data_IF_283425444542
#
_entry.id   IF_283425444542
#
_cell.length_a   1.000
_cell.length_b   1.000
_cell.length_c   1.000
_cell.angle_alpha   90.00
_cell.angle_beta   90.00
_cell.angle_gamma   90.00
#
_symmetry.space_group_name_H-M   'P 1'
#
loop_
_entity.id
_entity.type
_entity.pdbx_description
1 polymer ?
#
# COMPACT_ATOMS: atom_id res chain seq x y z
N UNK A 1 31.81 -16.97 -18.56
CA UNK A 1 31.03 -16.63 -17.06
C UNK A 1 29.67 -16.41 -18.34
N UNK A 2 28.57 -17.68 -18.25
CA UNK A 2 27.11 -17.14 -18.37
C UNK A 2 26.69 -16.95 -17.27
N UNK A 3 25.77 -15.45 -17.85
CA UNK A 3 25.09 -15.09 -16.87
C UNK A 3 24.15 -15.47 -17.30
N UNK A 4 23.00 -16.64 -16.19
CA UNK A 4 21.79 -17.22 -15.91
C UNK A 4 21.18 -16.22 -15.80
N UNK A 5 20.12 -15.39 -16.66
CA UNK A 5 19.19 -14.97 -16.55
C UNK A 5 18.52 -15.70 -16.16
N UNK A 6 17.37 -15.66 -15.26
CA UNK A 6 16.22 -16.22 -15.18
C UNK A 6 15.06 -16.17 -15.95
N UNK A 7 14.98 -17.30 -16.72
CA UNK A 7 14.19 -17.57 -17.90
C UNK A 7 12.99 -17.51 -17.44
N UNK A 8 12.10 -16.50 -17.29
CA UNK A 8 10.48 -16.60 -16.69
C UNK A 8 9.87 -17.79 -17.70
N UNK A 9 9.50 -18.83 -17.06
CA UNK A 9 9.03 -19.91 -17.60
C UNK A 9 7.47 -19.72 -17.73
N UNK A 10 7.52 -19.25 -19.01
CA UNK A 10 5.75 -19.13 -19.05
C UNK A 10 5.23 -20.73 -19.25
N UNK A 11 5.09 -21.33 -17.70
CA UNK A 11 3.79 -22.38 -17.62
C UNK A 11 2.76 -22.05 -18.08
N UNK A 12 1.70 -22.23 -18.52
CA UNK A 12 0.45 -21.74 -18.39
C UNK A 12 -0.22 -22.37 -17.40
N UNK A 13 0.32 -23.15 -16.91
CA UNK A 13 -0.12 -24.03 -15.17
C UNK A 13 0.29 -23.17 -13.69
N UNK A 14 1.35 -22.61 -14.14
CA UNK A 14 2.43 -21.48 -12.92
C UNK A 14 1.57 -19.98 -13.18
N UNK A 15 1.24 -19.65 -13.65
CA UNK A 15 1.01 -18.41 -14.45
C UNK A 15 0.06 -18.02 -13.04
N UNK A 16 0.23 -18.57 -12.01
CA UNK A 16 -0.38 -18.42 -10.75
C UNK A 16 0.84 -17.08 -10.27
N UNK A 17 0.50 -16.19 -10.45
CA UNK A 17 1.94 -14.77 -9.33
C UNK A 17 0.90 -15.43 -8.13
N UNK A 18 2.31 -16.00 -7.40
CA UNK A 18 1.81 -15.50 -5.77
C UNK A 18 2.01 -14.28 -4.88
N UNK A 19 2.70 -13.53 -5.56
CA UNK A 19 3.26 -12.33 -5.31
C UNK A 19 1.78 -11.55 -4.71
N UNK A 20 1.82 -10.66 -3.68
CA UNK A 20 1.00 -9.78 -2.92
C UNK A 20 1.65 -8.45 -2.65
N UNK A 21 0.94 -7.27 -3.01
CA UNK A 21 1.11 -5.98 -1.96
C UNK A 21 0.09 -5.72 -0.74
N UNK A 22 0.87 -5.08 0.16
CA UNK A 22 -0.13 -4.77 1.32
C UNK A 22 0.21 -3.91 1.98
N UNK A 23 -0.78 -2.28 2.04
CA UNK A 23 -0.54 -1.93 3.11
C UNK A 23 -1.56 -2.43 4.38
N UNK A 24 -0.47 -1.78 5.12
CA UNK A 24 -0.91 -2.61 6.61
C UNK A 24 -0.29 -0.76 7.63
N UNK A 25 -1.64 -0.48 8.40
CA UNK A 25 -1.39 0.71 9.27
C UNK A 25 -1.50 0.47 10.84
N UNK A 26 -1.01 0.58 11.57
CA UNK A 26 -0.92 1.07 12.91
C UNK A 26 -1.28 2.18 13.12
N UNK A 27 -2.07 2.73 14.67
CA UNK A 27 -2.58 3.50 15.28
C UNK A 27 -2.41 3.86 16.50
N UNK A 28 -1.95 5.55 16.93
CA UNK A 28 -2.44 5.27 18.80
C UNK A 28 -3.10 6.89 18.60
N UNK A 29 -4.06 7.01 19.81
CA UNK A 29 -4.21 8.22 20.29
C UNK A 29 -3.72 8.71 21.40
N UNK A 30 -3.17 9.77 21.11
CA UNK A 30 -3.09 10.92 22.62
C UNK A 30 -1.35 9.88 23.17
N UNK A 31 -0.72 9.41 22.21
CA UNK A 31 0.49 8.87 22.14
C UNK A 31 1.53 9.83 23.50
N UNK A 32 1.98 10.86 23.32
CA UNK A 32 2.75 11.82 24.19
C UNK A 32 3.53 11.67 23.71
N UNK A 33 5.29 12.01 24.47
CA UNK A 33 6.28 12.78 23.71
C UNK A 33 7.34 11.42 23.88
N UNK A 34 6.96 10.47 24.72
CA UNK A 34 7.69 9.17 24.57
C UNK A 34 7.45 8.06 23.38
N UNK A 35 8.34 7.28 22.75
CA UNK A 35 7.92 6.49 21.72
C UNK A 35 6.95 5.34 22.49
N UNK A 36 5.80 5.52 22.28
CA UNK A 36 4.95 4.39 22.67
C UNK A 36 4.41 3.27 21.13
N UNK A 37 3.94 2.21 21.72
CA UNK A 37 3.83 1.19 20.80
C UNK A 37 2.13 1.73 19.98
N UNK A 38 2.16 1.54 18.99
CA UNK A 38 1.16 1.69 17.98
C UNK A 38 0.27 0.02 17.78
N UNK A 39 -1.02 0.19 17.65
CA UNK A 39 -2.07 -0.70 17.66
C UNK A 39 -2.54 -0.92 16.42
N UNK A 40 -1.87 -1.95 16.03
CA UNK A 40 -2.82 -2.43 13.83
C UNK A 40 -4.29 -2.26 13.96
N UNK A 41 -4.41 -1.50 12.72
CA UNK A 41 -5.63 -0.83 12.83
C UNK A 41 -6.56 -1.82 12.64
N UNK A 42 -8.17 -1.91 12.91
CA UNK A 42 -8.55 -2.77 13.08
C UNK A 42 -8.92 -3.34 11.15
N UNK A 43 -8.39 -5.01 11.48
CA UNK A 43 -8.07 -5.75 9.77
C UNK A 43 -6.87 -5.67 9.52
N UNK A 44 -6.06 -5.09 10.23
CA UNK A 44 -4.42 -5.21 9.73
C UNK A 44 -3.67 -6.26 10.84
N UNK A 45 -2.56 -6.69 10.87
CA UNK A 45 -1.69 -7.40 11.24
C UNK A 45 -0.71 -7.06 11.48
N UNK A 46 0.48 -6.60 12.42
CA UNK A 46 1.71 -6.66 12.50
C UNK A 46 2.35 -7.63 12.70
N UNK A 47 2.11 -8.55 12.52
CA UNK A 47 2.25 -10.20 12.43
C UNK A 47 2.51 -10.22 10.86
N UNK A 48 4.02 -10.40 9.93
CA UNK A 48 4.58 -10.97 8.86
C UNK A 48 3.63 -11.95 8.90
N UNK A 49 2.75 -11.95 6.99
CA UNK A 49 2.64 -13.22 6.80
C UNK A 49 3.51 -14.64 6.35
N UNK A 50 2.87 -15.49 6.29
CA UNK A 50 4.18 -16.49 6.21
C UNK A 50 3.96 -16.74 4.60
N UNK A 51 5.14 -16.67 3.91
CA UNK A 51 4.81 -16.75 2.68
C UNK A 51 5.79 -18.26 1.93
N UNK A 52 5.49 -18.71 3.05
CA UNK A 52 6.29 -20.44 2.66
C UNK A 52 7.74 -20.50 2.58
N UNK A 53 8.17 -21.41 1.45
CA UNK A 53 9.76 -21.63 2.36
C UNK A 53 10.40 -20.77 1.97
N UNK A 54 11.17 -20.09 1.06
CA UNK A 54 12.19 -19.63 0.71
C UNK A 54 13.10 -18.07 0.82
N UNK A 55 11.39 -17.26 0.55
CA UNK A 55 12.15 -15.82 0.61
C UNK A 55 11.39 -14.69 1.07
N UNK A 56 12.16 -14.38 2.10
CA UNK A 56 11.55 -12.93 2.78
C UNK A 56 10.64 -12.34 2.54
N UNK A 57 9.35 -11.34 2.90
CA UNK A 57 8.40 -10.74 2.34
C UNK A 57 9.48 -9.38 3.02
N UNK A 58 9.19 -8.31 2.25
CA UNK A 58 9.78 -7.15 1.99
C UNK A 58 9.11 -6.04 2.16
N UNK A 59 9.27 -5.45 3.34
CA UNK A 59 9.13 -3.65 3.40
C UNK A 59 9.27 -2.99 2.49
N UNK A 60 8.59 -2.27 1.43
CA UNK A 60 9.17 -1.32 0.13
C UNK A 60 9.15 -0.09 0.73
N UNK A 61 7.91 0.17 1.76
CA UNK A 61 8.10 1.70 2.14
C UNK A 61 7.42 1.67 3.88
N UNK A 62 7.58 2.98 4.14
CA UNK A 62 7.25 2.93 5.65
C UNK A 62 6.75 5.21 5.34
N UNK A 63 5.72 5.40 5.74
CA UNK A 63 5.19 6.25 6.19
C UNK A 63 4.65 7.09 7.62
N UNK A 64 4.26 8.13 7.54
CA UNK A 64 3.36 8.45 8.88
C UNK A 64 2.50 9.38 8.44
N UNK A 65 1.31 9.48 9.51
CA UNK A 65 0.53 10.63 9.12
C UNK A 65 0.45 10.92 11.33
N UNK A 66 1.01 12.39 11.43
CA UNK A 66 1.39 13.07 12.38
C UNK A 66 0.93 14.29 12.80
N UNK A 67 0.19 14.59 14.04
CA UNK A 67 -0.16 15.78 14.18
C UNK A 67 0.91 16.72 15.09
N UNK A 68 1.98 16.21 15.40
CA UNK A 68 3.28 17.37 16.10
C UNK A 68 4.39 16.05 15.20
N UNK A 69 5.30 16.87 14.71
CA UNK A 69 6.61 16.57 15.04
C UNK A 69 7.14 15.54 15.83
N UNK A 70 7.54 14.16 15.64
CA UNK A 70 7.85 13.31 16.83
C UNK A 70 9.03 12.58 16.17
N UNK A 71 9.00 11.20 16.44
CA UNK A 71 9.90 10.23 15.84
C UNK A 71 8.73 8.91 15.85
N UNK A 72 9.40 8.38 14.84
CA UNK A 72 8.62 6.89 14.29
C UNK A 72 9.96 5.97 14.75
N UNK A 73 9.24 4.45 15.11
CA UNK A 73 10.31 3.23 14.75
C UNK A 73 9.46 2.49 15.10
N UNK A 74 10.26 1.40 13.83
CA UNK A 74 9.88 0.29 13.67
C UNK A 74 10.82 -0.84 13.96
N UNK A 75 10.68 -2.12 14.69
CA UNK A 75 11.70 -3.06 15.37
C UNK A 75 11.15 -4.10 15.19
N UNK A 76 11.48 -5.34 14.92
CA UNK A 76 11.73 -6.57 14.90
C UNK A 76 12.55 -7.58 15.68
N UNK A 77 12.01 -8.68 16.44
CA UNK A 77 13.18 -9.77 16.84
C UNK A 77 13.88 -10.17 15.86
N UNK A 78 13.60 -10.02 14.65
CA UNK A 78 14.73 -10.92 13.49
C UNK A 78 15.51 -9.51 12.81
N UNK A 79 15.03 -8.04 13.00
CA UNK A 79 15.99 -7.05 12.47
C UNK A 79 17.30 -7.61 13.05
N UNK A 80 18.41 -6.28 12.57
CA UNK A 80 20.02 -6.63 12.66
C UNK A 80 19.89 -6.01 14.05
N UNK A 81 19.41 -4.93 14.28
CA UNK A 81 19.36 -3.80 15.65
C UNK A 81 17.81 -3.98 16.22
N UNK A 82 17.71 -5.33 16.67
CA UNK A 82 15.89 -5.47 17.49
C UNK A 82 15.82 -4.36 18.17
N UNK A 83 16.71 -3.75 19.06
CA UNK A 83 16.57 -2.75 20.26
C UNK A 83 16.15 -1.33 19.65
N UNK A 84 16.80 -0.64 18.54
CA UNK A 84 16.80 0.26 18.06
C UNK A 84 16.03 0.31 16.85
N UNK A 85 16.17 -0.70 16.05
CA UNK A 85 15.39 -0.95 14.56
C UNK A 85 15.65 0.06 13.80
N UNK A 86 14.66 0.48 12.81
CA UNK A 86 14.77 1.53 11.73
C UNK A 86 13.63 3.08 12.75
N UNK A 87 14.78 4.15 12.70
CA UNK A 87 13.97 5.02 13.19
C UNK A 87 14.26 6.21 12.26
N UNK A 88 13.40 7.00 12.30
CA UNK A 88 12.92 8.28 11.56
C UNK A 88 12.43 9.39 12.59
N UNK A 89 12.94 10.82 12.32
CA UNK A 89 12.11 11.86 12.87
C UNK A 89 10.78 12.33 11.57
N UNK A 90 9.96 12.54 12.22
CA UNK A 90 8.72 12.96 11.64
C UNK A 90 8.57 14.27 11.08
N UNK A 91 7.98 14.98 10.73
CA UNK A 91 7.19 16.34 10.56
C UNK A 91 5.61 16.40 9.93
N UNK A 92 5.42 17.26 11.01
CA UNK A 92 3.70 17.42 10.65
C UNK A 92 3.42 17.68 8.87
N UNK A 93 2.39 16.73 8.67
CA UNK A 93 1.57 17.25 7.69
C UNK A 93 2.70 16.72 6.28
N UNK A 94 3.16 15.86 6.56
CA UNK A 94 4.86 15.51 5.92
C UNK A 94 4.38 13.81 5.29
N UNK A 95 3.18 12.95 4.82
CA UNK A 95 2.88 11.34 4.60
C UNK A 95 4.10 11.28 3.55
N UNK A 96 5.28 11.76 3.30
CA UNK A 96 6.15 10.94 2.56
C UNK A 96 6.69 9.35 2.83
N UNK A 97 7.19 8.90 1.70
CA UNK A 97 7.86 7.40 2.00
C UNK A 97 9.48 8.09 3.04
N UNK A 98 9.89 7.19 4.21
CA UNK A 98 10.71 7.81 5.05
C UNK A 98 11.47 6.24 4.42
N UNK A 99 11.69 5.58 3.99
CA UNK A 99 12.97 4.17 3.22
C UNK A 99 13.17 5.30 1.95
N UNK A 100 14.25 4.57 1.72
CA UNK A 100 14.91 5.17 0.46
C UNK A 100 14.51 4.44 -0.58
N UNK A 101 14.13 5.32 -1.60
CA UNK A 101 13.40 3.85 -2.99
C UNK A 101 14.69 2.96 -3.46
N UNK A 102 14.03 2.17 -3.43
CA UNK A 102 14.36 0.61 -4.58
C UNK A 102 14.79 -0.11 -3.11
N UNK A 103 15.21 0.62 -1.87
CA UNK A 103 15.93 -0.33 -0.91
C UNK A 103 15.02 -0.72 0.22
N UNK A 104 14.86 -1.98 -0.10
CA UNK A 104 13.95 -2.90 0.93
C UNK A 104 14.30 -3.61 2.23
N UNK A 105 13.39 -3.81 3.30
CA UNK A 105 14.02 -4.56 4.46
C UNK A 105 13.08 -6.09 4.10
N UNK A 106 14.43 -6.85 4.49
CA UNK A 106 13.79 -8.35 4.50
C UNK A 106 12.69 -8.18 6.01
N UNK A 107 11.64 -9.04 5.92
CA UNK A 107 10.70 -8.77 6.81
C UNK A 107 10.30 -10.82 6.71
N UNK A 108 10.55 -11.36 7.83
CA UNK A 108 10.78 -12.93 8.08
C UNK A 108 8.98 -13.39 8.80
N UNK A 109 8.61 -14.03 7.71
CA UNK A 109 7.38 -15.24 8.05
C UNK A 109 7.33 -15.64 9.71
N UNK A 110 6.04 -15.43 10.40
CA UNK A 110 5.85 -15.43 11.44
C UNK A 110 6.73 -14.58 12.83
N UNK A 111 7.25 -13.35 12.32
CA UNK A 111 7.59 -12.39 13.09
C UNK A 111 6.66 -11.47 13.04
N UNK A 112 6.60 -10.45 14.35
CA UNK A 112 5.72 -9.34 14.63
C UNK A 112 6.81 -8.43 14.73
N UNK A 113 6.38 -7.33 13.58
CA UNK A 113 6.70 -6.12 13.97
C UNK A 113 6.16 -4.56 15.24
N UNK A 114 6.74 -4.22 15.80
CA UNK A 114 6.43 -3.31 16.64
C UNK A 114 6.58 -1.95 15.93
N UNK A 115 5.57 -1.55 15.82
CA UNK A 115 5.01 -0.27 15.71
C UNK A 115 5.60 0.75 16.81
N UNK A 116 6.03 2.02 16.76
CA UNK A 116 6.37 2.98 17.82
C UNK A 116 6.13 4.50 17.37
N UNK A 117 5.86 5.03 17.51
CA UNK A 117 5.82 6.51 17.40
C UNK A 117 6.01 7.40 18.87
N UNK A 118 6.64 8.82 18.82
CA UNK A 118 6.75 9.79 19.72
C UNK A 118 5.93 10.63 19.36
N UNK A 119 4.28 11.72 19.44
CA UNK A 119 3.96 12.30 19.14
C UNK A 119 2.81 13.35 20.07
N UNK A 120 1.93 13.35 19.86
CA UNK A 120 0.81 14.07 20.77
C UNK A 120 0.39 13.72 21.59
N UNK A 121 0.21 14.74 22.73
CA UNK A 121 -0.33 14.31 24.18
C UNK A 121 -2.07 14.47 24.06
N UNK A 122 -2.49 15.12 23.27
CA UNK A 122 -3.53 15.86 22.91
C UNK A 122 -4.60 14.77 22.99
N UNK A 123 -5.23 14.84 23.57
CA UNK A 123 -6.55 13.91 23.55
C UNK A 123 -7.28 13.94 22.20
N UNK A 124 -7.77 12.80 21.63
CA UNK A 124 -8.13 12.97 20.30
C UNK A 124 -7.36 13.19 18.98
N UNK A 125 -5.71 13.57 19.36
CA UNK A 125 -4.70 13.60 18.17
C UNK A 125 -4.93 11.70 17.71
N UNK A 126 -4.65 11.35 16.30
CA UNK A 126 -4.26 10.36 16.36
C UNK A 126 -2.78 10.25 15.27
N UNK A 127 -2.27 9.48 15.89
CA UNK A 127 -1.02 9.49 15.15
C UNK A 127 -1.23 7.67 14.17
N UNK A 128 -0.43 7.86 12.84
CA UNK A 128 -0.26 6.98 12.57
C UNK A 128 0.82 6.39 11.79
N UNK A 129 1.35 5.21 12.03
CA UNK A 129 2.49 4.47 11.07
C UNK A 129 1.93 3.79 10.13
N UNK A 130 1.97 3.62 8.96
CA UNK A 130 1.89 2.31 7.78
C UNK A 130 2.76 2.32 6.74
N UNK A 131 2.90 1.52 6.48
CA UNK A 131 4.09 0.25 5.73
C UNK A 131 3.36 -0.41 4.80
N UNK A 132 4.36 -0.54 3.91
CA UNK A 132 3.76 -1.30 2.13
C UNK A 132 4.49 -2.28 2.64
N UNK A 133 3.90 -3.74 2.53
CA UNK A 133 4.60 -5.11 2.55
C UNK A 133 4.56 -5.77 1.06
N UNK A 134 5.15 -6.57 0.77
CA UNK A 134 5.28 -7.03 -0.62
C UNK A 134 6.34 -8.40 -0.26
N UNK A 135 4.84 -9.57 -0.77
CA UNK A 135 5.33 -11.00 -0.54
C UNK A 135 5.69 -11.58 -1.83
N UNK A 136 6.49 -11.83 -1.99
CA UNK A 136 7.51 -12.46 -3.37
C UNK A 136 6.38 -14.04 -3.69
N UNK A 137 6.03 -14.86 -2.80
CA UNK A 137 5.43 -15.95 -2.45
C UNK A 137 4.27 -15.71 -1.74
N UNK A 138 2.90 -15.82 -1.50
CA UNK A 138 1.96 -15.30 -0.16
C UNK A 138 0.91 -16.82 -1.00
N UNK A 139 0.90 -17.85 -0.21
CA UNK A 139 0.16 -19.14 -0.73
C UNK A 139 -1.03 -18.86 -0.88
N UNK A 140 -1.94 -18.89 -1.97
CA UNK A 140 -3.41 -18.60 -1.91
C UNK A 140 -3.79 -17.68 -2.45
N UNK A 141 -2.53 -16.20 -2.91
CA UNK A 141 -2.99 -14.99 -3.63
C UNK A 141 -3.26 -15.88 -5.10
N UNK A 142 -3.84 -14.57 -5.50
CA UNK A 142 -3.96 -14.65 -7.19
C UNK A 142 -4.03 -13.26 -7.26
N UNK A 143 -3.10 -12.57 -6.91
CA UNK A 143 -3.30 -11.06 -7.35
C UNK A 143 -2.14 -10.67 -8.96
N UNK A 144 -2.80 -9.51 -9.40
CA UNK A 144 -2.10 -9.27 -10.67
C UNK A 144 -1.09 -8.33 -10.65
N UNK A 145 -0.25 -8.20 -10.95
CA UNK A 145 0.90 -7.33 -11.11
C UNK A 145 1.81 -7.54 -12.59
N UNK A 146 1.85 -5.95 -13.23
CA UNK A 146 2.67 -6.24 -14.10
C UNK A 146 3.60 -4.84 -13.75
N UNK A 147 4.94 -4.67 -14.83
CA UNK A 147 5.86 -4.04 -14.77
C UNK A 147 5.35 -2.71 -15.29
N UNK A 148 6.28 -1.29 -15.64
CA UNK A 148 5.89 0.12 -16.02
C UNK A 148 5.76 -0.19 -17.57
N UNK A 149 6.38 -1.27 -18.00
CA UNK A 149 7.28 -1.32 -19.25
C UNK A 149 6.16 -1.80 -20.15
N UNK A 150 5.17 -3.02 -19.28
CA UNK A 150 4.04 -3.51 -19.88
C UNK A 150 2.91 -2.63 -19.90
N UNK A 151 2.77 -1.54 -18.94
CA UNK A 151 1.92 -1.03 -18.74
C UNK A 151 2.04 -0.12 -20.20
N UNK A 152 3.16 0.76 -20.58
CA UNK A 152 3.42 1.59 -21.23
C UNK A 152 2.77 0.63 -22.59
N UNK A 153 3.30 -0.18 -22.96
CA UNK A 153 3.81 -1.26 -24.27
C UNK A 153 2.34 -1.57 -24.82
N UNK A 154 1.16 -1.57 -23.62
CA UNK A 154 -0.08 -2.35 -23.59
C UNK A 154 -1.20 -0.82 -23.47
N UNK A 155 -0.72 0.38 -22.90
CA UNK A 155 -1.61 0.97 -22.77
C UNK A 155 -3.08 1.21 -23.87
N UNK A 156 -3.76 1.37 -23.95
CA UNK A 156 -4.98 1.67 -25.46
C UNK A 156 -5.40 3.47 -24.35
N UNK A 157 -5.90 3.31 -23.13
CA UNK A 157 -6.72 4.42 -23.08
C UNK A 157 -6.60 4.68 -21.39
N UNK A 158 -6.41 6.02 -20.70
CA UNK A 158 -6.51 6.60 -19.32
C UNK A 158 -7.29 6.99 -18.95
N UNK A 159 -8.02 7.23 -17.99
CA UNK A 159 -9.10 7.92 -17.46
C UNK A 159 -9.09 7.93 -15.32
N UNK A 160 -10.06 8.16 -15.48
CA UNK A 160 -10.04 8.91 -14.26
C UNK A 160 -11.24 7.97 -13.20
N UNK A 161 -11.27 7.63 -12.09
CA UNK A 161 -12.56 7.09 -11.21
C UNK A 161 -12.35 7.61 -10.24
N UNK A 162 -13.73 8.15 -9.35
CA UNK A 162 -13.64 9.02 -8.33
C UNK A 162 -14.82 8.63 -7.62
N UNK A 163 -14.17 8.70 -6.02
CA UNK A 163 -14.81 7.63 -5.03
C UNK A 163 -14.42 8.59 -3.86
N UNK A 164 -15.70 9.04 -2.99
CA UNK A 164 -16.10 9.83 -2.20
C UNK A 164 -15.63 8.81 -0.90
N UNK A 165 -14.99 8.17 0.37
CA UNK A 165 -14.88 7.80 1.36
C UNK A 165 -15.06 8.32 2.93
N UNK A 166 -15.98 8.21 3.12
CA UNK A 166 -16.02 8.43 4.74
C UNK A 166 -15.44 7.97 5.32
N UNK A 167 -14.51 8.54 5.73
CA UNK A 167 -13.60 7.86 6.60
C UNK A 167 -13.53 7.56 7.75
N UNK A 168 -14.77 7.53 8.83
CA UNK A 168 -15.13 7.55 9.88
C UNK A 168 -14.83 7.80 11.02
N UNK A 169 -14.50 7.13 12.32
CA UNK A 169 -13.29 7.00 13.25
C UNK A 169 -12.33 6.37 13.16
N UNK A 170 -11.13 6.94 14.20
CA UNK A 170 -9.62 6.68 14.33
C UNK A 170 -9.68 4.91 14.60
N UNK A 171 -8.75 4.04 14.33
CA UNK A 171 -8.57 2.81 14.67
C UNK A 171 -9.20 1.74 13.52
N UNK A 172 -9.70 2.48 12.29
CA UNK A 172 -10.37 1.15 11.85
C UNK A 172 -9.78 1.62 10.27
N UNK A 173 -9.90 1.08 8.72
CA UNK A 173 -10.08 1.50 7.32
C UNK A 173 -11.87 1.78 7.34
N UNK A 174 -11.92 2.98 6.46
CA UNK A 174 -13.05 3.18 5.98
C UNK A 174 -14.25 2.30 5.32
N UNK A 175 -14.99 2.12 5.85
CA UNK A 175 -16.01 1.15 4.80
C UNK A 175 -15.80 1.18 3.84
N UNK A 176 -15.33 -0.08 2.66
CA UNK A 176 -15.16 -0.29 1.32
C UNK A 176 -15.97 0.16 0.16
N UNK A 177 -15.73 1.41 -0.11
CA UNK A 177 -16.53 2.04 -1.43
C UNK A 177 -16.04 1.35 -2.51
N UNK A 178 -17.06 0.84 -2.93
CA UNK A 178 -17.12 0.16 -4.34
C UNK A 178 -16.71 1.24 -5.50
N UNK A 179 -15.78 0.43 -6.47
CA UNK A 179 -15.24 1.54 -7.26
C UNK A 179 -16.71 2.16 -8.37
N UNK A 180 -16.78 3.50 -8.28
CA UNK A 180 -18.01 4.01 -8.87
C UNK A 180 -17.53 3.83 -10.22
N UNK A 181 -17.96 2.91 -10.68
CA UNK A 181 -18.31 3.13 -12.44
C UNK A 181 -18.92 3.58 -13.32
N UNK A 182 -19.36 4.59 -13.16
CA UNK A 182 -20.02 5.55 -14.11
C UNK A 182 -19.74 5.61 -15.19
N UNK A 183 -20.49 5.70 -16.64
CA UNK A 183 -20.38 5.67 -17.89
C UNK A 183 -19.46 4.24 -18.89
N UNK A 184 -19.74 2.88 -17.73
CA UNK A 184 -19.16 2.07 -18.52
C UNK A 184 -17.92 2.17 -19.02
N UNK A 185 -17.26 2.61 -18.12
CA UNK A 185 -15.63 2.93 -18.09
C UNK A 185 -14.75 1.51 -18.10
N UNK A 186 -15.30 0.61 -17.24
CA UNK A 186 -14.79 -0.87 -17.52
C UNK A 186 -15.83 -1.55 -18.01
N UNK A 187 -14.89 -1.85 -20.02
CA UNK A 187 -15.41 -2.33 -20.86
C UNK A 187 -15.63 -3.81 -20.59
N UNK A 188 -16.65 -4.69 -20.89
CA UNK A 188 -16.05 -6.32 -20.81
C UNK A 188 -14.57 -7.03 -21.65
N UNK A 189 -14.31 -7.69 -20.84
CA UNK A 189 -13.47 -8.57 -20.99
C UNK A 189 -11.89 -8.01 -21.34
N UNK A 190 -11.87 -6.41 -21.06
CA UNK A 190 -10.49 -5.46 -20.78
C UNK A 190 -9.87 -5.91 -19.27
N UNK A 191 -8.41 -5.25 -19.32
CA UNK A 191 -7.29 -4.98 -18.10
C UNK A 191 -7.52 -3.57 -18.31
N UNK A 192 -7.35 -3.33 -16.76
CA UNK A 192 -7.00 -2.42 -15.83
C UNK A 192 -6.35 -2.00 -15.17
N UNK A 193 -4.80 -1.39 -15.53
CA UNK A 193 -3.77 -1.05 -14.61
C UNK A 193 -3.74 0.23 -13.46
N UNK A 194 -4.01 0.13 -12.14
CA UNK A 194 -3.87 1.14 -11.72
C UNK A 194 -2.33 1.31 -11.93
N UNK A 195 -2.10 2.78 -12.15
CA UNK A 195 -0.85 3.43 -12.20
C UNK A 195 -0.85 4.32 -11.08
N UNK A 196 -1.77 4.97 -10.57
CA UNK A 196 -1.98 5.88 -9.45
C UNK A 196 -3.18 6.67 -9.01
N UNK A 197 -3.04 7.65 -7.96
CA UNK A 197 -4.02 8.22 -7.59
C UNK A 197 -4.10 9.21 -6.84
N UNK A 198 -4.95 10.18 -6.57
CA UNK A 198 -4.97 11.76 -6.39
C UNK A 198 -5.68 11.69 -5.38
N UNK A 199 -5.50 12.11 -4.09
CA UNK A 199 -6.73 12.76 -2.87
C UNK A 199 -6.78 14.27 -3.38
N UNK A 200 -7.99 14.37 -2.63
CA UNK A 200 -8.35 16.48 -2.34
C UNK A 200 -8.04 16.31 -0.92
N UNK A 201 -8.18 15.35 0.17
CA UNK A 201 -7.79 15.83 1.59
C UNK A 201 -6.53 14.70 1.72
N UNK A 202 -5.91 15.32 2.93
CA UNK A 202 -5.07 14.36 3.75
C UNK A 202 -5.60 13.11 4.31
N UNK A 203 -5.12 12.10 4.08
CA UNK A 203 -5.34 10.89 5.17
C UNK A 203 -3.82 9.71 5.01
N UNK A 204 -3.87 9.13 6.02
CA UNK A 204 -3.16 8.27 7.04
C UNK A 204 -2.85 7.33 5.22
N UNK A 205 -3.29 6.80 4.82
CA UNK A 205 -3.24 5.93 3.82
C UNK A 205 -4.73 5.74 2.63
N UNK A 206 -4.35 5.23 1.63
CA UNK A 206 -5.47 4.68 0.62
C UNK A 206 -5.27 3.24 -0.26
N UNK A 207 -6.27 2.80 0.02
CA UNK A 207 -5.88 0.99 -0.67
C UNK A 207 -6.82 1.17 -1.39
N UNK A 208 -6.71 -0.08 -2.50
CA UNK A 208 -8.07 -0.77 -3.33
C UNK A 208 -7.64 -2.62 -2.67
N UNK A 209 -8.62 -2.85 -3.08
CA UNK A 209 -9.22 -4.18 -2.41
C UNK A 209 -10.02 -5.23 -3.54
N UNK A 210 -9.91 -6.69 -3.65
CA UNK A 210 -10.25 -7.17 -4.70
C UNK A 210 -9.95 -8.38 -4.85
N UNK A 211 -10.73 -8.88 -5.69
CA UNK A 211 -10.10 -10.47 -5.74
C UNK A 211 -8.84 -10.36 -6.74
N UNK A 212 -8.62 -9.24 -7.38
CA UNK A 212 -7.35 -9.07 -8.55
C UNK A 212 -6.51 -8.92 -7.34
N UNK A 213 -6.74 -8.25 -6.35
CA UNK A 213 -5.57 -8.13 -5.11
C UNK A 213 -5.07 -8.90 -4.42
N UNK A 214 -5.97 -10.59 -4.28
CA UNK A 214 -6.00 -10.99 -3.80
C UNK A 214 -6.77 -10.65 -2.10
N UNK A 215 -7.66 -9.91 -2.64
CA UNK A 215 -8.16 -9.40 -1.38
C UNK A 215 -7.37 -8.85 0.10
N UNK A 216 -6.23 -8.43 -0.62
CA UNK A 216 -5.49 -7.66 0.07
C UNK A 216 -5.44 -5.75 0.04
N UNK A 217 -4.80 -4.72 0.80
CA UNK A 217 -5.09 -3.62 0.32
C UNK A 217 -3.71 -3.40 -0.02
N UNK A 218 -3.92 -3.25 -1.39
CA UNK A 218 -3.00 -2.90 -2.50
C UNK A 218 -2.72 -0.44 -2.36
N UNK A 219 -2.03 -0.69 -2.02
CA UNK A 219 -2.27 1.09 -1.69
C UNK A 219 -0.81 1.94 -1.54
N UNK A 220 -0.99 3.29 -0.98
CA UNK A 220 -0.18 3.91 -0.61
C UNK A 220 -0.26 4.71 0.33
N UNK A 221 0.18 6.31 0.31
CA UNK A 221 0.13 7.57 1.35
C UNK A 221 -1.21 8.26 0.49
N UNK A 222 -2.09 8.61 1.53
CA UNK A 222 -2.83 9.72 0.98
C UNK A 222 -2.38 10.84 0.85
N UNK A 223 -1.35 11.72 0.56
CA UNK A 223 -0.83 13.15 0.38
C UNK A 223 -1.57 13.50 -0.65
N UNK A 224 -1.77 14.89 -0.40
CA UNK A 224 -2.38 16.12 -0.92
C UNK A 224 -1.76 16.39 -1.84
N UNK A 225 -0.77 16.56 -1.24
CA UNK A 225 0.24 18.32 -1.95
C UNK A 225 1.20 17.93 -2.70
N UNK A 226 1.84 16.36 -2.72
CA UNK A 226 2.48 15.81 -3.52
C UNK A 226 1.89 15.14 -4.86
N UNK A 227 1.21 15.81 -5.36
CA UNK A 227 0.17 14.92 -6.22
C UNK A 227 1.16 13.89 -7.34
N UNK A 228 2.11 14.76 -7.50
CA UNK A 228 3.56 13.65 -9.09
C UNK A 228 3.45 12.38 -7.97
N UNK A 229 3.98 12.47 -7.04
CA UNK A 229 3.87 11.59 -5.54
C UNK A 229 3.52 10.16 -6.48
N UNK A 230 2.19 10.48 -5.66
CA UNK A 230 0.47 9.57 -5.79
C UNK A 230 0.24 9.03 -7.49
N UNK A 231 0.12 10.29 -7.84
CA UNK A 231 -0.52 10.15 -9.42
C UNK A 231 0.05 8.97 -10.30
N UNK A 232 1.52 8.37 -10.13
CA UNK A 232 2.28 7.62 -10.47
C UNK A 232 2.96 6.61 -9.25
N UNK A 233 2.09 6.45 -8.51
CA UNK A 233 2.79 5.47 -7.04
C UNK A 233 2.85 4.20 -7.58
N UNK A 234 2.08 3.11 -8.03
CA UNK A 234 2.30 2.05 -8.71
C UNK A 234 3.35 1.89 -9.79
N UNK A 235 3.53 3.12 -10.50
CA UNK A 235 4.66 3.06 -11.84
C UNK A 235 6.17 3.49 -10.80
N UNK A 236 6.12 4.28 -9.90
CA UNK A 236 7.11 4.49 -8.96
C UNK A 236 7.63 3.70 -8.64
N UNK A 237 7.07 2.99 -8.00
CA UNK A 237 7.38 2.02 -6.74
C UNK A 237 8.20 0.55 -7.81
N UNK A 238 7.40 0.09 -8.34
CA UNK A 238 7.67 -0.79 -9.46
C UNK A 238 9.16 -0.54 -10.17
N UNK A 239 9.18 0.31 -10.44
CA UNK A 239 10.13 1.37 -11.24
C UNK A 239 11.39 1.29 -10.40
N UNK A 240 11.05 1.59 -9.08
CA UNK A 240 12.72 1.67 -8.05
C UNK A 240 12.84 0.32 -7.75
N UNK A 241 11.98 -0.29 -6.97
CA UNK A 241 12.27 -2.16 -6.58
C UNK A 241 12.53 -2.61 -8.10
N UNK A 242 12.78 -2.68 -9.29
CA UNK A 242 12.29 -3.32 -10.39
C UNK A 242 11.47 -4.65 -10.48
N UNK A 243 10.55 -4.70 -9.60
CA UNK A 243 9.41 -5.62 -9.42
C UNK A 243 8.17 -5.19 -10.22
N UNK A 244 7.35 -6.06 -10.34
CA UNK A 244 6.16 -6.20 -11.33
C UNK A 244 5.19 -5.77 -9.91
N UNK A 245 4.54 -4.27 -9.55
CA UNK A 245 4.13 -4.05 -8.75
C UNK A 245 3.04 -2.68 -9.32
N UNK A 246 2.41 -2.89 -10.25
CA UNK A 246 1.27 -1.78 -10.97
C UNK A 246 0.11 -3.46 -10.87
N UNK A 247 -0.98 -2.94 -10.22
CA UNK A 247 -1.99 -3.79 -10.18
C UNK A 247 -2.83 -3.60 -11.20
N UNK A 248 -3.65 -4.85 -11.35
CA UNK A 248 -4.06 -5.37 -12.74
C UNK A 248 -5.17 -5.64 -12.45
N UNK A 249 -6.58 -4.90 -12.49
CA UNK A 249 -7.86 -5.49 -12.23
C UNK A 249 -8.72 -5.92 -13.59
N UNK A 250 -9.59 -6.80 -13.88
CA UNK A 250 -10.14 -7.58 -14.89
C UNK A 250 -11.58 -6.71 -14.67
N UNK A 251 -12.33 -6.37 -15.62
CA UNK A 251 -13.49 -6.01 -15.84
C UNK A 251 -14.77 -6.69 -15.42
N UNK A 252 -14.06 -8.20 -15.52
CA UNK A 252 -15.66 -9.10 -14.85
C UNK A 252 -15.66 -8.94 -13.35
N UNK A 253 -14.38 -8.43 -12.41
CA UNK A 253 -13.92 -8.19 -11.09
C UNK A 253 -14.68 -6.84 -10.97
N UNK A 254 -15.14 -5.96 -11.75
CA UNK A 254 -15.36 -4.82 -11.21
C UNK A 254 -16.32 -4.31 -10.31
N UNK A 255 -17.43 -4.85 -10.13
CA UNK A 255 -18.38 -5.05 -9.20
C UNK A 255 -17.92 -5.63 -7.51
N UNK A 256 -16.61 -5.98 -7.27
CA UNK A 256 -16.19 -6.71 -6.47
C UNK A 256 -14.41 -5.53 -5.64
N UNK A 257 -14.09 -4.61 -6.82
CA UNK A 257 -13.33 -3.83 -6.06
C UNK A 257 -13.85 -2.37 -5.37
N UNK A 258 -13.34 -2.58 -4.15
CA UNK A 258 -13.57 -1.83 -3.44
C UNK A 258 -12.11 -0.49 -3.03
N UNK A 259 -12.20 1.21 -2.63
CA UNK A 259 -11.44 1.54 -2.59
C UNK A 259 -11.70 2.04 -0.89
N UNK A 260 -10.70 2.00 0.01
CA UNK A 260 -11.03 2.16 1.21
C UNK A 260 -9.48 3.48 2.08
N UNK A 261 -10.58 3.71 3.05
CA UNK A 261 -9.38 4.88 3.72
C UNK A 261 -8.91 4.58 5.10
N UNK A 262 -7.21 5.31 5.54
CA UNK A 262 -7.32 5.18 7.10
C UNK A 262 -7.70 6.48 7.51
N UNK A 263 -8.33 6.73 8.55
CA UNK A 263 -8.81 7.71 9.09
C UNK A 263 -7.44 8.95 9.54
N UNK A 264 -7.33 9.83 9.00
CA UNK A 264 -6.59 10.88 10.23
C UNK A 264 -6.95 10.92 11.53
N UNK A 265 -6.95 12.12 11.85
CA UNK A 265 -7.70 12.96 13.04
C UNK A 265 -8.74 13.63 12.68
N UNK A 266 -8.88 14.46 11.62
CA UNK A 266 -9.53 15.32 11.13
C UNK A 266 -11.44 14.53 10.73
N UNK A 267 -11.34 13.24 10.78
CA UNK A 267 -12.34 12.64 10.25
C UNK A 267 -13.35 12.98 8.86
N UNK A 268 -12.51 14.08 7.95
CA UNK A 268 -13.05 14.49 6.56
C UNK A 268 -13.47 13.17 6.24
N UNK A 269 -14.32 13.64 4.87
CA UNK A 269 -14.76 12.83 3.64
C UNK A 269 -13.24 13.12 2.93
N UNK A 270 -12.82 11.71 2.13
CA UNK A 270 -11.70 12.43 0.78
C UNK A 270 -12.07 11.74 0.32
N UNK A 271 -12.01 12.18 -0.97
CA UNK A 271 -12.06 12.20 -3.03
C UNK A 271 -10.80 11.35 -3.15
N UNK A 272 -11.38 10.39 -3.76
CA UNK A 272 -9.66 9.54 -4.28
C UNK A 272 -9.99 9.55 -5.78
N UNK A 273 -9.16 10.06 -6.28
CA UNK A 273 -9.32 9.89 -8.15
C UNK A 273 -8.51 8.88 -8.26
N UNK A 274 -8.47 7.72 -8.71
CA UNK A 274 -8.03 6.78 -9.05
C UNK A 274 -7.72 6.59 -10.64
N UNK A 275 -6.24 6.17 -10.98
CA UNK A 275 -6.11 6.59 -12.36
C UNK A 275 -5.22 5.05 -13.06
N UNK A 276 -6.87 5.00 -13.93
CA UNK A 276 -6.61 3.59 -14.90
C UNK A 276 -6.01 4.12 -15.78
N UNK A 277 -5.44 2.61 -16.58
CA UNK A 277 -4.77 2.34 -17.84
C UNK A 277 -5.58 1.36 -18.33
N UNK A 278 -6.31 1.80 -19.78
CA UNK A 278 -6.92 0.52 -19.93
C UNK A 278 -5.75 -0.42 -20.93
N UNK A 279 -5.51 -1.88 -20.81
CA UNK A 279 -4.87 -2.77 -21.55
C UNK A 279 -5.04 -3.45 -22.73
N UNK A 280 -4.26 -2.88 -23.74
CA UNK A 280 -4.58 -3.87 -25.04
C UNK A 280 -4.41 -5.57 -24.12
N UNK A 281 -5.16 -6.47 -25.14
CA UNK A 281 -5.39 -7.86 -25.00
C UNK A 281 -3.95 -8.58 -25.54
#
# INVERSE_FOLDING_TARGET
>A
MHSILPRFVTDPFLDRCYAALEVIAAQGTAIGAALAALTAVAGDSLAVKNTGDAAPAKLLQLWTDVQVAGTVRLRSPKFHDNVQGMRFDTIIGDIRPLLPWGISQAIYPNDVLVAELAGSAVAGDVETLAMLNYYPNLPGAAARFITPDEVMRRAVNIFTVENTLALGTAGGWSGGEAINVEFDQFHAGAQYALVGYVVDVECAAVAWRGADTANLRVGGPGEETERELTANWFMRLSKAFNLALVPVFSAENKGGITVEGVQDENGADVTVNSIFVELSR
#
